data_IF_799287992255
#
_entry.id   IF_799287992255
#
_cell.length_a   1.000
_cell.length_b   1.000
_cell.length_c   1.000
_cell.angle_alpha   90.00
_cell.angle_beta   90.00
_cell.angle_gamma   90.00
#
_symmetry.space_group_name_H-M   'P 1'
#
loop_
_entity.id
_entity.type
_entity.pdbx_description
1 polymer ?
#
# COMPACT_ATOMS: atom_id res chain seq x y z
N UNK A 1 -44.08 47.16 11.68
CA UNK A 1 -42.62 46.21 12.02
C UNK A 1 -42.12 45.46 11.27
N UNK A 2 -40.72 45.72 10.46
CA UNK A 2 -40.73 45.18 9.08
C UNK A 2 -40.00 43.74 9.40
N UNK A 3 -40.47 42.68 8.59
CA UNK A 3 -39.92 41.56 8.25
C UNK A 3 -38.61 41.65 7.62
N UNK A 4 -37.60 41.19 8.45
CA UNK A 4 -36.34 40.67 7.90
C UNK A 4 -36.00 39.16 7.63
N UNK A 5 -36.52 38.74 6.30
CA UNK A 5 -36.43 37.22 5.41
C UNK A 5 -34.84 37.76 5.43
N UNK A 6 -33.47 37.22 6.06
CA UNK A 6 -32.63 37.07 5.25
C UNK A 6 -32.43 35.78 4.60
N UNK A 7 -32.56 35.90 2.87
CA UNK A 7 -32.46 35.35 2.07
C UNK A 7 -30.86 34.55 2.39
N UNK A 8 -31.01 33.32 3.15
CA UNK A 8 -29.47 32.86 2.56
C UNK A 8 -29.73 31.72 1.45
N UNK A 9 -29.48 32.59 0.28
CA UNK A 9 -29.14 31.25 -0.79
C UNK A 9 -28.18 30.28 -0.39
N UNK A 10 -28.48 28.51 -0.66
CA UNK A 10 -27.69 27.80 -0.90
C UNK A 10 -26.44 27.62 -1.78
N UNK A 11 -25.63 28.05 -0.69
CA UNK A 11 -24.17 28.02 -1.83
C UNK A 11 -24.35 26.88 -2.52
N UNK A 12 -24.47 26.59 -3.39
CA UNK A 12 -24.12 25.49 -4.37
C UNK A 12 -22.22 24.85 -4.24
N UNK A 13 -21.70 24.40 -2.88
CA UNK A 13 -20.78 23.75 -2.68
C UNK A 13 -20.45 22.95 -4.38
N UNK A 14 -19.74 23.60 -5.32
CA UNK A 14 -19.23 22.49 -5.92
C UNK A 14 -18.67 21.31 -5.28
N UNK A 15 -18.91 20.20 -5.55
CA UNK A 15 -18.91 18.43 -5.19
C UNK A 15 -17.18 18.07 -5.36
N UNK A 16 -16.31 19.45 -5.69
CA UNK A 16 -15.07 18.52 -5.93
C UNK A 16 -14.25 18.37 -4.17
N UNK A 17 -14.32 17.47 -4.49
CA UNK A 17 -13.44 16.96 -2.58
C UNK A 17 -12.14 17.05 -3.09
N UNK A 18 -11.50 17.96 -1.95
CA UNK A 18 -9.87 18.22 -2.29
C UNK A 18 -8.87 16.38 -1.76
N UNK A 19 -9.40 15.91 -1.57
CA UNK A 19 -8.55 14.57 -1.34
C UNK A 19 -8.06 13.40 -2.63
N UNK A 20 -9.06 14.25 -4.22
CA UNK A 20 -8.38 13.67 -4.80
C UNK A 20 -9.42 12.84 -5.45
N UNK A 21 -8.88 12.23 -6.88
CA UNK A 21 -10.31 11.35 -7.51
C UNK A 21 -10.16 9.61 -6.43
N UNK A 22 -10.39 9.96 -5.37
CA UNK A 22 -10.21 8.78 -3.95
C UNK A 22 -11.60 7.82 -4.05
N UNK A 23 -11.37 6.82 -4.49
CA UNK A 23 -12.58 5.32 -4.59
C UNK A 23 -12.79 5.40 -3.13
N UNK A 24 -13.79 5.30 -2.53
CA UNK A 24 -14.29 5.11 -0.72
C UNK A 24 -15.19 3.68 -1.58
N UNK A 25 -14.47 2.52 -0.46
CA UNK A 25 -14.86 1.82 -0.51
C UNK A 25 -14.90 0.68 0.52
N UNK A 26 -15.37 -0.35 1.26
CA UNK A 26 -15.55 -1.53 2.59
C UNK A 26 -15.60 -2.73 2.13
N UNK A 27 -15.04 -3.41 3.29
CA UNK A 27 -15.68 -4.86 3.58
C UNK A 27 -15.74 -5.56 4.86
N UNK A 28 -16.58 -6.38 4.97
CA UNK A 28 -17.03 -7.06 6.26
C UNK A 28 -15.21 -8.27 6.48
N UNK A 29 -14.99 -7.94 7.87
CA UNK A 29 -13.80 -8.66 8.02
C UNK A 29 -14.34 -10.20 8.60
N UNK A 30 -13.76 -11.24 9.17
CA UNK A 30 -13.89 -12.41 9.61
C UNK A 30 -14.89 -12.31 10.89
N UNK A 31 -14.40 -11.09 11.43
CA UNK A 31 -15.57 -11.06 12.65
C UNK A 31 -16.78 -9.83 12.45
N UNK A 32 -17.06 -9.56 11.16
CA UNK A 32 -18.58 -9.22 10.66
C UNK A 32 -18.23 -7.53 10.83
N UNK A 33 -17.17 -6.99 11.30
CA UNK A 33 -16.84 -5.59 11.38
C UNK A 33 -16.88 -5.07 9.64
N UNK A 34 -17.34 -3.97 9.59
CA UNK A 34 -17.17 -3.39 8.49
C UNK A 34 -15.99 -2.56 8.50
N UNK A 35 -15.16 -2.38 7.49
CA UNK A 35 -13.72 -1.52 7.34
C UNK A 35 -14.21 -1.03 6.11
N UNK A 36 -13.63 0.14 6.46
CA UNK A 36 -13.35 1.13 5.42
C UNK A 36 -12.00 1.30 4.85
N UNK A 37 -12.20 1.42 2.98
CA UNK A 37 -11.00 0.91 2.60
C UNK A 37 -10.88 2.57 1.56
N UNK A 38 -9.76 3.04 0.89
CA UNK A 38 -9.58 4.25 0.30
C UNK A 38 -8.74 3.43 -0.90
N UNK A 39 -8.60 4.33 -2.40
CA UNK A 39 -7.71 4.63 -3.10
C UNK A 39 -7.43 5.33 -4.16
N UNK A 40 -6.86 5.25 -4.03
CA UNK A 40 -6.26 6.46 -5.43
C UNK A 40 -5.30 5.68 -6.46
N UNK A 41 -6.40 5.59 -7.95
CA UNK A 41 -5.83 4.55 -8.74
C UNK A 41 -5.38 4.98 -10.26
N UNK A 42 -4.12 4.60 -10.22
CA UNK A 42 -3.31 5.34 -11.56
C UNK A 42 -3.25 4.04 -13.17
N UNK A 43 -3.59 4.72 -14.36
CA UNK A 43 -4.02 3.90 -15.37
C UNK A 43 -2.60 3.50 -15.81
N UNK A 44 -2.57 1.98 -15.73
CA UNK A 44 -1.04 1.31 -16.32
C UNK A 44 -0.19 1.59 -15.04
N UNK A 45 -0.71 1.08 -13.76
CA UNK A 45 0.23 1.21 -12.56
C UNK A 45 1.51 0.58 -12.90
N UNK A 46 2.64 1.09 -12.14
CA UNK A 46 3.93 0.27 -12.32
C UNK A 46 3.80 -0.61 -11.06
N UNK A 47 3.30 0.39 -9.97
CA UNK A 47 3.30 -0.79 -8.53
C UNK A 47 1.92 -0.24 -7.88
N UNK A 48 2.04 -0.84 -6.63
CA UNK A 48 0.65 -0.44 -5.52
C UNK A 48 1.69 -0.38 -4.23
N UNK A 49 1.34 0.80 -3.86
CA UNK A 49 1.40 0.84 -2.50
C UNK A 49 -0.28 0.31 -1.22
N UNK A 50 0.50 -0.25 -0.44
CA UNK A 50 -0.96 -0.81 0.50
C UNK A 50 -0.35 -0.04 1.73
N UNK A 51 -0.93 1.24 2.37
CA UNK A 51 -0.41 2.21 3.16
C UNK A 51 -1.27 1.33 4.63
N UNK A 52 -0.71 1.60 5.72
CA UNK A 52 -1.27 1.53 6.93
C UNK A 52 -0.94 1.90 8.13
N UNK A 53 -1.91 2.70 8.99
CA UNK A 53 -1.83 3.96 9.44
C UNK A 53 -1.67 3.62 10.87
N UNK A 54 -1.09 4.61 11.82
CA UNK A 54 -0.77 4.28 13.08
C UNK A 54 -1.58 4.68 13.87
N UNK A 55 -1.68 4.19 15.53
CA UNK A 55 -2.94 4.06 16.56
C UNK A 55 -3.30 5.20 16.86
N UNK A 56 -4.82 5.24 17.16
CA UNK A 56 -5.51 6.31 16.95
C UNK A 56 -5.89 7.22 15.88
N UNK A 57 -5.75 6.77 14.78
CA UNK A 57 -5.25 8.26 13.78
C UNK A 57 -6.19 7.07 12.44
N UNK A 58 -6.10 7.68 11.42
CA UNK A 58 -6.44 6.76 10.07
C UNK A 58 -6.04 7.33 8.87
N UNK A 59 -5.88 6.64 7.38
CA UNK A 59 -5.52 6.51 6.38
C UNK A 59 -4.98 8.35 5.49
N UNK A 60 -6.54 8.96 5.49
CA UNK A 60 -7.05 10.14 5.17
C UNK A 60 -5.86 11.44 5.53
N UNK A 61 -5.80 10.81 7.30
CA UNK A 61 -5.41 11.72 8.29
C UNK A 61 -3.25 12.15 8.06
N UNK A 62 -2.90 10.84 7.76
CA UNK A 62 -0.92 10.18 7.85
C UNK A 62 -0.51 10.48 6.88
N UNK A 63 -1.35 10.24 5.61
CA UNK A 63 -0.97 10.33 4.12
C UNK A 63 -1.35 11.40 3.47
N UNK A 64 -2.17 11.86 3.32
CA UNK A 64 -2.79 13.22 2.81
C UNK A 64 -2.58 14.38 2.99
N UNK A 65 -2.10 15.42 2.97
CA UNK A 65 -2.25 17.04 3.53
C UNK A 65 -3.31 17.21 3.84
N UNK A 66 -3.13 18.21 5.24
CA UNK A 66 -4.15 18.98 6.02
C UNK A 66 -4.41 20.09 5.38
N UNK A 67 -5.93 20.50 5.20
CA UNK A 67 -6.50 21.55 4.95
C UNK A 67 -6.09 22.48 5.73
N UNK A 68 -4.63 23.04 6.12
CA UNK A 68 -4.39 23.91 7.37
C UNK A 68 -3.27 24.59 6.84
N UNK A 69 -2.82 26.10 7.52
CA UNK A 69 -1.24 26.77 7.19
C UNK A 69 -0.69 26.47 8.52
N UNK A 70 0.42 25.82 8.17
CA UNK A 70 1.49 25.69 9.05
C UNK A 70 2.33 27.19 9.52
N UNK A 71 1.71 28.33 10.14
CA UNK A 71 2.22 29.42 10.13
C UNK A 71 3.75 29.53 10.64
N UNK A 72 3.75 28.33 11.79
CA UNK A 72 5.21 28.11 12.46
C UNK A 72 4.85 26.81 13.22
N UNK A 73 6.37 26.46 13.93
CA UNK A 73 6.19 25.01 14.59
C UNK A 73 5.19 24.84 15.93
N UNK A 74 4.87 26.52 16.36
CA UNK A 74 3.80 26.10 17.58
C UNK A 74 2.45 26.86 17.00
N UNK A 75 1.97 27.22 15.92
CA UNK A 75 0.74 27.91 14.96
C UNK A 75 0.16 26.89 13.85
N UNK A 76 -0.67 26.37 13.97
CA UNK A 76 -1.52 26.21 12.91
C UNK A 76 -2.29 26.62 12.48
N UNK A 77 -3.14 27.33 11.11
CA UNK A 77 -4.59 27.50 11.06
C UNK A 77 -5.21 26.32 10.18
N UNK A 78 -6.24 26.47 10.61
CA UNK A 78 -7.54 24.94 9.95
C UNK A 78 -7.74 25.88 9.40
N UNK A 79 -8.05 25.83 7.87
CA UNK A 79 -9.15 26.11 6.39
C UNK A 79 -10.50 26.45 6.70
N UNK A 80 -10.56 24.24 6.59
CA UNK A 80 -11.84 23.87 6.61
C UNK A 80 -11.73 22.65 7.55
N UNK A 81 -13.17 22.94 8.32
CA UNK A 81 -12.57 21.12 9.12
C UNK A 81 -13.63 20.29 8.35
N UNK A 82 -14.20 20.71 7.43
CA UNK A 82 -15.48 19.80 6.55
C UNK A 82 -14.37 19.06 5.47
N UNK A 83 -13.63 20.08 4.52
CA UNK A 83 -12.73 19.61 3.56
C UNK A 83 -11.44 19.59 4.17
N UNK A 84 -11.01 18.98 5.13
CA UNK A 84 -10.09 18.82 6.03
C UNK A 84 -8.79 17.72 5.08
N UNK A 85 -9.10 16.86 4.02
CA UNK A 85 -7.85 16.10 3.76
C UNK A 85 -7.66 16.63 2.45
N UNK A 86 -6.16 17.04 1.98
CA UNK A 86 -5.71 17.40 0.77
C UNK A 86 -4.52 16.74 -0.34
N UNK A 87 -5.23 15.97 -1.30
CA UNK A 87 -4.39 15.74 -2.06
C UNK A 87 -3.17 15.95 -2.84
N UNK A 88 -3.36 17.30 -3.53
CA UNK A 88 -2.47 17.77 -3.79
C UNK A 88 -1.20 18.08 -2.79
N UNK A 89 -0.07 18.27 -3.30
CA UNK A 89 1.08 18.00 -2.54
C UNK A 89 1.32 16.80 -1.17
N UNK A 90 0.41 16.31 -1.31
CA UNK A 90 0.54 14.94 -0.58
C UNK A 90 1.51 13.71 -0.75
N UNK A 91 1.71 13.04 0.32
CA UNK A 91 2.60 11.38 -0.36
C UNK A 91 1.84 10.80 -1.57
N UNK A 92 -0.11 10.95 -1.37
CA UNK A 92 -0.44 10.39 -2.15
C UNK A 92 -0.17 10.40 -3.55
N UNK A 93 -0.42 11.42 -3.84
CA UNK A 93 -0.06 12.30 -5.37
C UNK A 93 1.19 12.24 -5.49
N UNK A 94 2.39 12.53 -4.72
CA UNK A 94 3.79 11.82 -5.23
C UNK A 94 3.80 10.75 -5.63
N UNK A 95 3.32 9.59 -5.24
CA UNK A 95 3.64 8.26 -5.30
C UNK A 95 2.06 8.09 -6.70
N UNK A 96 1.62 8.77 -6.84
CA UNK A 96 0.71 8.37 -7.88
C UNK A 96 1.33 9.09 -9.09
N UNK A 97 2.14 10.30 -8.94
CA UNK A 97 2.90 10.77 -10.03
C UNK A 97 4.14 10.22 -10.75
N UNK A 98 4.42 9.46 -9.67
CA UNK A 98 5.61 8.11 -9.95
C UNK A 98 4.95 7.19 -10.66
N UNK A 99 3.49 6.80 -11.00
CA UNK A 99 3.25 5.97 -11.51
C UNK A 99 2.77 4.70 -10.72
N UNK A 100 2.78 5.03 -9.47
CA UNK A 100 2.47 4.06 -8.67
C UNK A 100 0.56 4.13 -8.16
N UNK A 101 -0.40 3.29 -7.91
CA UNK A 101 -1.49 3.08 -7.28
C UNK A 101 -1.30 3.02 -5.74
N UNK A 102 -2.48 3.77 -4.74
CA UNK A 102 -2.08 3.97 -3.30
C UNK A 102 -3.15 3.50 -3.12
N UNK A 103 -3.31 2.07 -2.07
CA UNK A 103 -4.55 1.82 -1.48
C UNK A 103 -4.53 2.02 0.19
N UNK A 104 -5.29 2.11 1.10
CA UNK A 104 -5.22 2.24 2.39
C UNK A 104 -6.72 1.25 2.78
N UNK A 105 -6.48 1.03 4.46
CA UNK A 105 -7.76 1.11 5.25
C UNK A 105 -7.80 1.54 6.21
N UNK A 106 -8.55 1.86 6.82
CA UNK A 106 -9.16 2.59 8.48
C UNK A 106 -9.15 0.97 9.15
N UNK A 107 -8.05 0.82 10.28
CA UNK A 107 -8.14 -0.05 10.92
C UNK A 107 -9.11 -0.46 12.01
N UNK A 108 -9.85 -1.49 12.09
CA UNK A 108 -10.84 -1.76 12.95
C UNK A 108 -10.85 -0.40 14.14
N UNK A 109 -11.88 0.30 14.83
CA UNK A 109 -12.22 0.89 15.25
C UNK A 109 -11.41 2.59 15.30
N UNK A 110 -11.32 2.19 14.18
CA UNK A 110 -10.28 3.80 13.84
C UNK A 110 -10.95 4.71 12.39
N UNK A 111 -10.55 5.92 12.59
CA UNK A 111 -11.08 6.42 10.91
C UNK A 111 -12.99 6.04 11.19
N UNK A 112 -12.91 6.15 9.78
CA UNK A 112 -14.70 5.25 9.58
C UNK A 112 -15.02 3.72 9.44
N UNK A 113 -14.21 2.75 10.31
CA UNK A 113 -14.48 1.76 10.06
C UNK A 113 -14.92 1.23 11.35
N UNK A 114 -15.65 0.05 11.92
CA UNK A 114 -16.21 -0.04 13.34
C UNK A 114 -15.69 -0.83 13.90
N UNK A 115 -15.50 -0.61 14.96
CA UNK A 115 -14.50 -1.25 16.34
C UNK A 115 -15.21 -2.64 16.69
N UNK A 116 -14.33 -3.52 17.24
CA UNK A 116 -14.82 -4.60 18.01
C UNK A 116 -15.61 -4.50 19.50
N UNK A 117 -16.52 -5.03 19.50
CA UNK A 117 -17.73 -4.22 20.71
C UNK A 117 -18.51 -3.05 20.26
N UNK A 118 -18.11 -2.38 19.37
CA UNK A 118 -18.91 -1.34 19.23
C UNK A 118 -18.12 0.07 19.75
N UNK A 119 -16.82 -0.15 19.92
CA UNK A 119 -15.75 0.61 20.56
C UNK A 119 -14.80 0.83 19.67
N UNK A 120 -14.61 2.07 19.84
CA UNK A 120 -13.49 2.82 19.38
C UNK A 120 -12.14 2.48 19.54
N UNK A 121 -11.05 2.44 18.89
CA UNK A 121 -9.69 2.41 19.72
C UNK A 121 -9.77 1.38 20.85
N UNK A 122 -10.42 -0.04 20.05
CA UNK A 122 -9.98 -1.24 20.80
C UNK A 122 -10.53 -2.50 19.84
N UNK A 123 -9.60 -3.34 19.93
CA UNK A 123 -9.70 -5.18 19.89
C UNK A 123 -9.97 -5.79 20.55
N UNK A 124 -10.05 -6.93 20.10
CA UNK A 124 -10.44 -8.13 20.36
C UNK A 124 -9.24 -9.28 20.73
N UNK A 125 -8.21 -9.15 19.67
CA UNK A 125 -6.83 -9.18 19.23
C UNK A 125 -5.72 -8.73 18.36
N UNK A 126 -4.72 -8.58 19.09
CA UNK A 126 -3.96 -7.49 18.16
C UNK A 126 -3.85 -7.83 16.53
N UNK A 127 -3.60 -9.26 16.35
CA UNK A 127 -3.38 -10.25 14.93
C UNK A 127 -4.71 -9.89 14.23
N UNK A 128 -5.74 -9.59 14.50
CA UNK A 128 -7.08 -9.29 14.28
C UNK A 128 -7.02 -8.31 13.14
N UNK A 129 -5.97 -7.17 13.54
CA UNK A 129 -5.87 -6.06 12.72
C UNK A 129 -4.85 -6.57 11.48
N UNK A 130 -3.78 -7.43 11.86
CA UNK A 130 -2.91 -8.02 10.84
C UNK A 130 -4.08 -9.09 9.86
N UNK A 131 -4.93 -9.69 10.13
CA UNK A 131 -5.87 -10.81 9.48
C UNK A 131 -6.16 -9.64 8.50
N UNK A 132 -6.91 -8.78 8.78
CA UNK A 132 -7.96 -7.81 8.18
C UNK A 132 -6.69 -7.02 6.95
N UNK A 133 -6.04 -6.22 7.72
CA UNK A 133 -4.96 -6.27 6.20
C UNK A 133 -4.65 -7.25 5.06
N UNK A 134 -4.51 -8.31 5.64
CA UNK A 134 -4.01 -9.70 4.91
C UNK A 134 -5.32 -9.82 3.95
N UNK A 135 -6.43 -10.15 4.17
CA UNK A 135 -7.63 -9.95 3.69
C UNK A 135 -7.86 -8.51 2.91
N UNK A 136 -7.33 -7.46 3.22
CA UNK A 136 -7.64 -6.29 2.11
C UNK A 136 -6.48 -6.38 1.01
N UNK A 137 -4.97 -6.76 1.18
CA UNK A 137 -3.76 -7.04 -0.06
C UNK A 137 -4.55 -8.64 -1.03
N UNK A 138 -5.72 -9.48 -0.18
CA UNK A 138 -6.23 -10.69 -1.34
C UNK A 138 -6.95 -9.67 -1.91
N UNK A 139 -7.80 -8.96 -1.38
CA UNK A 139 -8.75 -8.27 -2.48
C UNK A 139 -8.41 -6.83 -3.56
N UNK A 140 -7.33 -6.70 -3.06
CA UNK A 140 -6.77 -5.61 -3.87
C UNK A 140 -5.80 -6.72 -5.14
N UNK A 141 -5.57 -8.06 -4.93
CA UNK A 141 -4.57 -8.36 -5.85
C UNK A 141 -6.07 -9.43 -7.12
N UNK A 142 -6.85 -9.87 -6.12
CA UNK A 142 -8.05 -10.25 -6.93
C UNK A 142 -8.39 -9.03 -7.91
N UNK A 143 -8.95 -8.03 -7.65
CA UNK A 143 -9.45 -7.04 -8.53
C UNK A 143 -8.46 -6.55 -9.32
N UNK A 144 -6.81 -6.34 -8.99
CA UNK A 144 -6.07 -5.82 -10.23
C UNK A 144 -5.85 -7.49 -11.38
N UNK A 145 -5.98 -8.71 -10.35
CA UNK A 145 -6.20 -10.19 -11.78
C UNK A 145 -7.08 -10.12 -12.43
N UNK A 146 -8.59 -9.43 -11.72
CA UNK A 146 -9.46 -9.40 -13.02
C UNK A 146 -9.64 -8.40 -14.26
N UNK A 147 -8.71 -6.95 -14.11
CA UNK A 147 -8.47 -6.07 -14.66
C UNK A 147 -8.08 -6.44 -15.96
N UNK A 148 -6.69 -7.03 -15.33
CA UNK A 148 -6.03 -7.27 -16.23
C UNK A 148 -6.65 -8.73 -17.65
N UNK A 149 -7.49 -9.58 -17.11
CA UNK A 149 -8.14 -10.34 -17.54
C UNK A 149 -8.79 -9.50 -18.62
N UNK A 150 -9.93 -8.86 -17.99
CA UNK A 150 -10.93 -8.27 -18.79
C UNK A 150 -10.47 -7.25 -20.12
N UNK A 151 -9.63 -6.90 -19.67
CA UNK A 151 -8.24 -5.71 -20.72
C UNK A 151 -7.57 -6.85 -22.15
N UNK A 152 -7.41 -7.91 -21.38
CA UNK A 152 -7.05 -9.06 -22.49
C UNK A 152 -8.05 -9.49 -23.80
N UNK A 153 -9.52 -9.77 -22.83
CA UNK A 153 -10.35 -10.45 -23.96
C UNK A 153 -10.73 -9.10 -24.48
N UNK A 154 -10.62 -7.58 -24.18
CA UNK A 154 -11.06 -6.75 -24.87
C UNK A 154 -9.77 -6.66 -26.38
N UNK A 155 -8.62 -6.83 -26.02
CA UNK A 155 -7.31 -6.58 -27.12
C UNK A 155 -7.61 -8.16 -28.07
N UNK A 156 -7.96 -9.36 -27.42
CA UNK A 156 -8.03 -10.50 -28.34
C UNK A 156 -9.51 -10.17 -29.52
N UNK A 157 -10.34 -9.42 -28.71
CA UNK A 157 -11.61 -9.30 -29.93
C UNK A 157 -11.01 -7.84 -30.76
N UNK A 158 -10.65 -7.26 -30.51
CA UNK A 158 -9.97 -6.07 -31.47
C UNK A 158 -8.83 -6.56 -32.29
N UNK A 159 -7.88 -7.31 -32.25
CA UNK A 159 -7.14 -8.01 -33.07
C UNK A 159 -7.93 -8.85 -33.89
N UNK A 160 -9.13 -9.71 -33.44
CA UNK A 160 -9.97 -10.10 -34.24
C UNK A 160 -11.01 -9.38 -35.08
N UNK A 161 -11.15 -7.90 -35.11
CA UNK A 161 -11.57 -7.18 -35.97
C UNK A 161 -11.33 -6.41 -36.65
N UNK A 162 -9.76 -6.28 -36.36
CA UNK A 162 -8.84 -5.48 -37.52
C UNK A 162 -7.84 -7.23 -38.09
N UNK A 163 -8.51 -8.34 -38.47
CA UNK A 163 -8.07 -9.37 -38.63
C UNK A 163 -8.82 -10.19 -39.97
N UNK A 164 -9.41 -8.87 -40.31
CA UNK A 164 -10.83 -9.40 -41.86
C UNK A 164 -10.41 -8.32 -42.71
N UNK A 165 -9.39 -8.62 -43.56
CA UNK A 165 -10.20 -8.57 -45.12
C UNK A 165 -9.72 -9.91 -45.60
N UNK A 166 -10.95 -10.47 -45.29
CA UNK A 166 -10.91 -11.83 -45.46
C UNK A 166 -11.19 -11.71 -47.48
N UNK A 167 -10.16 -13.14 -48.21
CA UNK A 167 -10.50 -12.95 -48.84
C UNK A 167 -11.03 -14.59 -49.11
N UNK A 168 -12.40 -14.58 -49.30
CA UNK A 168 -13.39 -15.39 -49.24
C UNK A 168 -13.07 -16.72 -50.89
N UNK A 169 -12.61 -17.58 -50.08
CA UNK A 169 -12.45 -18.60 -51.29
C UNK A 169 -14.02 -19.65 -50.94
N UNK A 170 -14.82 -19.45 -52.04
CA UNK A 170 -16.05 -20.24 -51.70
C UNK A 170 -16.29 -21.55 -52.63
N UNK A 171 -15.85 -22.93 -51.97
CA UNK A 171 -15.98 -23.87 -52.68
C UNK A 171 -17.50 -24.57 -52.61
N UNK A 172 -18.45 -24.06 -54.04
CA UNK A 172 -19.64 -24.57 -54.51
C UNK A 172 -19.52 -24.98 -55.43
N UNK A 173 -20.52 -26.58 -55.29
CA UNK A 173 -21.10 -27.35 -56.33
C UNK A 173 -21.33 -26.83 -57.74
N UNK A 174 -21.24 -27.73 -58.46
CA UNK A 174 -21.79 -27.90 -59.73
C UNK A 174 -23.01 -27.50 -59.72
N UNK A 175 -23.95 -26.12 -60.90
CA UNK A 175 -24.35 -26.51 -62.09
C UNK A 175 -24.81 -25.21 -62.62
N UNK A 176 -24.03 -25.19 -64.31
CA UNK A 176 -24.90 -24.52 -65.52
C UNK A 176 -25.57 -22.92 -65.29
N UNK A 177 -25.09 -22.46 -66.13
CA UNK A 177 -25.87 -21.84 -66.74
C UNK A 177 -25.53 -20.18 -67.51
N UNK A 178 -24.64 -20.24 -68.58
CA UNK A 178 -24.46 -19.37 -69.59
C UNK A 178 -24.58 -17.64 -69.39
N UNK A 179 -23.80 -16.75 -70.18
CA UNK A 179 -23.33 -16.06 -71.08
C UNK A 179 -22.44 -14.93 -71.38
N UNK A 180 -21.17 -14.17 -72.14
CA UNK A 180 -21.27 -13.58 -72.79
C UNK A 180 -20.91 -12.38 -71.96
N UNK A 181 -19.26 -11.96 -72.59
CA UNK A 181 -18.61 -10.70 -73.65
C UNK A 181 -18.53 -9.29 -72.71
N UNK A 182 -17.44 -8.85 -72.50
CA UNK A 182 -17.00 -7.82 -73.22
C UNK A 182 -15.85 -7.19 -72.81
N UNK A 183 -14.76 -6.97 -73.20
CA UNK A 183 -13.55 -6.24 -73.05
C UNK A 183 -13.47 -4.90 -73.06
N UNK A 184 -12.41 -3.86 -71.83
CA UNK A 184 -11.80 -3.17 -72.42
C UNK A 184 -10.54 -2.96 -71.51
N UNK A 185 -9.46 -2.84 -72.58
CA UNK A 185 -7.55 -2.95 -72.12
C UNK A 185 -7.91 -1.50 -71.31
N UNK A 186 -6.84 -0.97 -70.49
CA UNK A 186 -5.81 0.28 -70.06
C UNK A 186 -4.69 -0.78 -68.95
N UNK A 187 -3.23 -0.65 -69.79
CA UNK A 187 -2.27 -0.48 -69.75
C UNK A 187 -1.57 0.45 -68.63
N UNK A 188 -0.66 0.41 -67.67
CA UNK A 188 0.53 0.65 -67.52
C UNK A 188 1.32 -0.25 -66.06
N UNK A 189 2.65 -0.70 -66.64
CA UNK A 189 3.58 -1.27 -65.37
C UNK A 189 4.74 -0.56 -64.75
N UNK A 190 4.78 -0.62 -63.70
CA UNK A 190 6.54 -0.78 -63.73
C UNK A 190 6.72 -0.65 -62.16
N UNK A 191 6.79 -1.33 -60.73
CA UNK A 191 7.82 -3.01 -61.06
C UNK A 191 7.90 -3.48 -59.89
N UNK A 192 7.81 -4.51 -59.44
CA UNK A 192 7.84 -5.76 -58.33
C UNK A 192 9.62 -5.43 -57.27
N UNK A 193 8.74 -5.39 -56.22
CA UNK A 193 9.52 -5.94 -55.23
C UNK A 193 9.47 -7.63 -54.77
N UNK A 194 10.08 -8.36 -54.74
CA UNK A 194 10.52 -9.94 -54.58
C UNK A 194 9.83 -10.28 -52.82
N UNK A 195 9.16 -10.98 -52.40
CA UNK A 195 8.64 -11.82 -51.13
C UNK A 195 10.15 -12.12 -51.09
N UNK A 196 11.11 -11.94 -50.26
CA UNK A 196 11.69 -12.46 -49.38
C UNK A 196 10.87 -13.31 -47.92
N UNK A 197 10.77 -14.47 -47.47
CA UNK A 197 10.42 -14.93 -46.34
C UNK A 197 11.18 -14.70 -45.10
N UNK A 198 10.78 -13.70 -44.03
CA UNK A 198 10.80 -13.25 -43.00
C UNK A 198 9.68 -14.37 -42.06
N UNK A 199 11.24 -15.87 -41.29
CA UNK A 199 10.57 -16.43 -40.41
C UNK A 199 9.31 -16.55 -39.29
N UNK A 200 8.95 -16.99 -38.75
CA UNK A 200 8.07 -17.12 -37.69
C UNK A 200 9.15 -16.55 -36.63
N UNK A 201 8.60 -15.23 -36.14
CA UNK A 201 8.70 -14.69 -34.64
C UNK A 201 7.95 -15.19 -34.13
N UNK A 202 8.04 -16.77 -33.38
CA UNK A 202 7.53 -16.75 -32.16
C UNK A 202 6.39 -16.05 -31.24
N UNK A 203 5.07 -15.68 -31.18
CA UNK A 203 4.86 -15.03 -30.04
C UNK A 203 5.03 -15.61 -28.81
N UNK A 204 6.01 -14.97 -28.05
CA UNK A 204 6.15 -15.15 -26.56
C UNK A 204 5.02 -14.84 -26.26
N UNK A 205 4.17 -16.09 -25.64
CA UNK A 205 3.16 -16.30 -24.41
C UNK A 205 3.58 -15.09 -23.37
N UNK A 206 3.37 -13.62 -23.42
CA UNK A 206 3.43 -12.96 -22.36
C UNK A 206 2.96 -13.62 -20.61
N UNK A 207 3.83 -14.15 -20.19
CA UNK A 207 2.88 -14.45 -18.68
C UNK A 207 3.39 -13.06 -17.69
N UNK A 208 1.84 -12.53 -18.17
CA UNK A 208 1.93 -11.19 -17.56
C UNK A 208 2.47 -11.34 -16.29
N UNK A 209 3.88 -10.43 -15.72
CA UNK A 209 4.18 -10.39 -14.47
C UNK A 209 3.07 -9.87 -13.56
N UNK A 210 2.73 -10.18 -12.10
CA UNK A 210 2.18 -9.77 -11.83
C UNK A 210 2.32 -8.22 -11.37
N UNK A 211 1.68 -6.99 -10.90
CA UNK A 211 1.77 -5.46 -10.57
C UNK A 211 2.85 -5.84 -9.23
N UNK A 212 3.90 -5.40 -8.43
CA UNK A 212 4.27 -5.79 -7.49
C UNK A 212 3.93 -4.17 -6.44
N UNK A 213 3.69 -5.14 -5.48
CA UNK A 213 2.99 -4.84 -4.44
C UNK A 213 4.47 -4.21 -3.21
N UNK A 214 4.15 -3.33 -2.64
CA UNK A 214 4.85 -2.36 -1.52
C UNK A 214 3.86 -2.20 -0.62
N UNK A 215 4.40 -2.90 1.14
CA UNK A 215 3.35 -2.66 2.28
C UNK A 215 4.17 -1.87 2.67
N UNK A 216 3.66 -0.54 3.33
CA UNK A 216 4.18 0.42 4.47
C UNK A 216 3.35 1.07 5.10
N UNK A 217 3.99 0.91 6.46
CA UNK A 217 3.12 1.33 7.92
C UNK A 217 3.80 2.09 8.60
N UNK A 218 3.22 2.87 9.41
CA UNK A 218 3.59 4.05 10.44
C UNK A 218 3.10 3.38 11.69
N UNK A 219 4.25 3.60 12.94
CA UNK A 219 4.17 3.28 14.02
C UNK A 219 3.17 1.83 13.84
N UNK A 220 2.37 1.35 14.82
CA UNK A 220 1.31 0.40 14.76
C UNK A 220 1.12 -0.09 13.37
N UNK A 221 0.98 1.14 12.47
CA UNK A 221 0.90 0.11 11.09
C UNK A 221 2.01 -0.38 10.43
N UNK A 222 3.57 -0.09 10.91
CA UNK A 222 4.77 -0.72 10.82
C UNK A 222 4.79 -1.83 11.66
N UNK A 223 3.85 -2.20 12.74
CA UNK A 223 4.17 -3.09 13.21
C UNK A 223 3.11 -4.06 12.49
N UNK A 224 1.92 -3.68 12.13
CA UNK A 224 0.83 -4.32 11.02
C UNK A 224 1.64 -5.35 9.76
N UNK A 225 2.29 -4.52 9.34
CA UNK A 225 3.24 -5.13 7.85
C UNK A 225 4.49 -5.96 8.24
N UNK A 226 4.78 -5.76 9.04
CA UNK A 226 6.16 -6.76 9.68
C UNK A 226 5.56 -8.21 9.98
N UNK A 227 4.61 -7.90 11.02
CA UNK A 227 3.75 -9.15 11.82
C UNK A 227 2.66 -9.95 10.27
N UNK A 228 2.38 -8.81 9.12
CA UNK A 228 1.64 -9.85 8.21
C UNK A 228 2.56 -11.04 7.60
N UNK A 229 3.80 -10.18 7.67
CA UNK A 229 5.13 -11.07 6.69
C UNK A 229 5.44 -12.24 7.67
N UNK A 230 5.08 -12.41 8.47
CA UNK A 230 5.76 -13.16 10.11
C UNK A 230 4.20 -14.17 9.91
N UNK A 231 3.28 -13.86 9.86
CA UNK A 231 1.85 -14.70 9.72
C UNK A 231 1.84 -15.43 8.40
N UNK A 232 2.08 -14.40 7.45
CA UNK A 232 1.81 -15.16 5.69
C UNK A 232 3.03 -16.49 5.60
N UNK A 233 4.14 -16.20 6.27
CA UNK A 233 5.33 -17.49 6.02
C UNK A 233 4.90 -18.14 7.33
N UNK A 234 4.69 -18.31 8.62
CA UNK A 234 4.62 -19.39 9.15
C UNK A 234 3.26 -20.09 9.46
N UNK A 235 1.94 -19.27 8.55
CA UNK A 235 0.96 -20.14 8.79
C UNK A 235 0.13 -20.44 7.32
N UNK A 236 0.24 -19.80 6.36
CA UNK A 236 -0.36 -19.32 5.22
C UNK A 236 0.34 -20.25 4.11
N UNK A 237 1.38 -20.39 3.62
CA UNK A 237 2.13 -21.26 2.65
C UNK A 237 2.36 -20.15 2.11
N UNK A 238 3.81 -20.53 1.20
CA UNK A 238 4.44 -19.63 0.02
C UNK A 238 3.69 -19.62 -1.21
N UNK A 239 2.44 -20.57 -1.35
CA UNK A 239 1.68 -20.03 -2.43
C UNK A 239 0.75 -19.21 -2.57
N UNK A 240 0.71 -18.01 -1.92
CA UNK A 240 -0.43 -17.17 -1.62
C UNK A 240 0.46 -15.93 -1.48
N UNK A 241 1.77 -16.07 -1.43
CA UNK A 241 2.34 -14.83 -1.49
C UNK A 241 1.85 -13.95 -2.76
N UNK A 242 1.03 -12.86 -2.61
CA UNK A 242 0.53 -11.94 -3.17
C UNK A 242 1.99 -11.25 -3.72
N UNK A 243 1.95 -10.28 -4.54
CA UNK A 243 3.37 -10.22 -5.27
C UNK A 243 4.12 -9.02 -4.61
N UNK A 244 4.03 -9.12 -3.37
CA UNK A 244 4.68 -8.09 -2.33
C UNK A 244 6.44 -8.27 -2.64
N UNK A 245 6.94 -6.89 -3.09
CA UNK A 245 8.06 -6.86 -3.58
C UNK A 245 8.76 -5.91 -2.60
N UNK A 246 8.53 -5.31 -1.29
CA UNK A 246 9.22 -4.82 -0.42
C UNK A 246 7.85 -4.39 0.67
N UNK A 247 8.32 -4.80 2.12
CA UNK A 247 7.87 -4.10 3.18
C UNK A 247 8.47 -2.93 3.66
N UNK A 248 8.06 -1.58 4.21
CA UNK A 248 8.33 -0.23 4.49
C UNK A 248 7.88 -0.15 6.25
N UNK A 249 9.11 -0.12 6.97
CA UNK A 249 8.27 0.05 8.87
C UNK A 249 8.69 1.86 8.62
N UNK A 250 7.85 2.96 8.80
CA UNK A 250 8.04 4.22 9.09
C UNK A 250 7.94 4.30 10.38
N UNK A 251 9.00 4.50 11.77
CA UNK A 251 8.62 4.77 12.95
C UNK A 251 8.21 3.54 13.70
N UNK A 252 8.38 2.28 13.45
CA UNK A 252 7.52 1.18 13.62
C UNK A 252 7.53 0.68 14.93
N UNK A 253 6.42 0.49 15.27
CA UNK A 253 6.55 -0.49 16.81
C UNK A 253 6.59 -1.55 16.99
N UNK A 254 7.86 -1.78 16.82
CA UNK A 254 8.61 -2.71 17.69
C UNK A 254 9.01 -2.58 18.48
N UNK A 255 9.49 -1.62 19.11
CA UNK A 255 9.50 -1.45 20.82
C UNK A 255 9.22 0.38 21.25
N UNK A 256 8.51 0.17 22.22
CA UNK A 256 7.89 1.54 22.74
C UNK A 256 9.77 2.52 23.45
N UNK A 257 9.77 4.01 23.44
CA UNK A 257 10.30 4.48 23.85
C UNK A 257 11.39 4.14 25.54
N UNK A 258 10.23 4.09 26.05
CA UNK A 258 10.61 3.89 27.10
C UNK A 258 11.21 2.42 27.74
N UNK A 259 11.16 1.23 27.00
CA UNK A 259 11.36 0.28 27.14
C UNK A 259 12.40 0.06 26.11
N UNK A 260 13.46 -0.96 26.55
CA UNK A 260 14.68 -1.22 25.58
C UNK A 260 14.60 -2.77 25.23
N UNK A 261 14.26 -3.82 25.67
CA UNK A 261 14.08 -4.57 24.93
C UNK A 261 13.03 -5.73 25.90
N UNK A 262 12.37 -6.53 24.57
CA UNK A 262 11.23 -7.52 25.42
C UNK A 262 11.91 -8.72 26.92
N UNK A 263 12.69 -8.78 26.54
CA UNK A 263 14.11 -9.43 27.43
C UNK A 263 14.19 -8.56 28.71
N UNK A 264 14.07 -7.85 28.86
CA UNK A 264 13.96 -6.70 29.94
C UNK A 264 13.44 -7.04 31.39
N UNK A 265 13.76 -7.00 32.49
CA UNK A 265 12.86 -7.30 33.42
C UNK A 265 11.24 -5.90 33.40
N UNK A 266 11.83 -4.63 33.03
CA UNK A 266 11.35 -3.62 32.57
C UNK A 266 10.00 -3.79 31.95
N UNK A 267 10.02 -4.53 30.81
CA UNK A 267 9.52 -4.46 29.91
C UNK A 267 8.30 -6.28 30.53
N UNK A 268 8.76 -6.80 31.24
CA UNK A 268 8.33 -7.81 31.68
C UNK A 268 6.77 -7.61 32.72
N UNK A 269 7.55 -6.88 33.66
CA UNK A 269 6.74 -6.30 34.77
C UNK A 269 5.85 -5.42 34.13
N UNK A 270 5.84 -4.63 33.11
CA UNK A 270 4.84 -3.76 32.44
C UNK A 270 4.13 -4.81 31.42
N UNK A 271 4.55 -5.22 31.17
CA UNK A 271 3.16 -6.51 30.46
C UNK A 271 2.70 -6.80 31.41
N UNK A 272 2.75 -7.40 32.16
CA UNK A 272 2.44 -8.08 33.32
C UNK A 272 1.47 -7.26 33.97
N UNK A 273 1.66 -5.91 34.30
CA UNK A 273 0.25 -4.99 34.91
C UNK A 273 -0.48 -4.55 33.33
N UNK A 274 -0.02 -4.28 32.74
CA UNK A 274 -1.21 -4.34 31.14
C UNK A 274 -1.84 -5.37 31.18
N UNK A 275 -1.51 -6.83 30.66
CA UNK A 275 -2.23 -7.84 31.15
C UNK A 275 -3.38 -7.69 32.05
N UNK A 276 -2.81 -7.48 33.71
CA UNK A 276 -3.83 -7.45 34.52
C UNK A 276 -5.00 -6.43 34.27
N UNK A 277 -4.59 -5.16 33.68
CA UNK A 277 -4.83 -3.98 33.21
C UNK A 277 -7.06 -4.05 31.74
N UNK A 278 -5.93 -5.31 30.96
CA UNK A 278 -6.32 -5.58 30.02
C UNK A 278 -7.91 -6.74 30.64
N UNK A 279 -7.63 -7.66 31.09
CA UNK A 279 -8.17 -8.56 31.49
C UNK A 279 -9.22 -7.83 32.86
N UNK A 280 -8.90 -7.05 33.77
CA UNK A 280 -9.79 -6.96 34.78
C UNK A 280 -10.63 -5.23 34.13
N UNK A 281 -10.39 -4.58 33.69
CA UNK A 281 -10.69 -2.85 33.12
C UNK A 281 -10.71 -3.33 31.94
N UNK A 282 -11.48 -3.82 30.89
CA UNK A 282 -11.08 -4.23 29.60
C UNK A 282 -11.68 -2.97 28.66
N UNK A 283 -12.45 -2.63 29.13
CA UNK A 283 -12.63 -1.02 28.67
C UNK A 283 -12.70 0.15 29.19
N UNK A 284 -11.71 0.40 29.88
CA UNK A 284 -11.82 1.37 30.57
C UNK A 284 -10.33 2.11 30.01
N UNK A 285 -10.27 3.44 29.95
CA UNK A 285 -9.51 4.26 29.19
C UNK A 285 -8.29 5.01 30.22
N UNK A 286 -7.71 4.16 31.06
CA UNK A 286 -6.89 4.55 31.73
C UNK A 286 -5.43 5.76 31.49
N UNK A 287 -5.16 5.25 30.53
CA UNK A 287 -3.74 6.03 30.03
C UNK A 287 -4.27 7.37 29.21
N UNK A 288 -3.81 8.69 29.27
CA UNK A 288 -3.29 9.32 28.74
C UNK A 288 -3.03 9.50 27.42
N UNK A 289 -3.88 10.82 26.12
CA UNK A 289 -2.28 10.68 24.85
C UNK A 289 -1.34 11.17 25.45
N UNK A 290 -0.45 10.90 24.13
CA UNK A 290 0.72 11.66 23.67
C UNK A 290 0.64 13.07 23.30
N UNK A 291 1.55 13.63 23.79
CA UNK A 291 2.12 15.02 22.91
C UNK A 291 3.19 15.11 22.38
N UNK A 292 3.51 15.63 21.26
CA UNK A 292 4.40 15.57 20.15
C UNK A 292 4.89 17.18 20.42
N UNK A 293 6.48 17.07 21.20
CA UNK A 293 7.03 18.43 21.92
C UNK A 293 8.12 18.55 21.19
N UNK A 294 8.01 18.25 19.87
CA UNK A 294 8.94 18.68 18.68
C UNK A 294 8.48 18.98 17.54
N UNK A 295 6.98 19.41 17.04
CA UNK A 295 6.61 19.53 15.97
C UNK A 295 4.71 19.65 16.76
N UNK A 296 4.98 20.87 17.71
CA UNK A 296 3.42 20.52 19.01
C UNK A 296 2.38 20.74 17.22
N UNK A 297 2.37 21.88 16.75
CA UNK A 297 1.15 21.88 15.44
C UNK A 297 0.90 20.52 15.21
N UNK A 298 1.66 19.56 15.21
CA UNK A 298 0.81 18.30 15.03
C UNK A 298 -0.67 18.23 16.40
N UNK A 299 0.08 18.38 17.33
CA UNK A 299 -0.97 17.76 18.39
C UNK A 299 -2.68 19.01 17.73
N UNK A 300 -2.56 19.70 17.27
CA UNK A 300 -3.43 20.96 16.95
C UNK A 300 -4.41 20.06 15.45
N UNK A 301 -3.28 19.61 14.90
CA UNK A 301 -3.63 18.82 13.50
C UNK A 301 -4.67 17.84 13.90
N UNK A 302 -3.97 16.72 14.94
CA UNK A 302 -4.77 15.58 15.58
C UNK A 302 -5.93 16.23 16.60
N UNK A 303 -6.31 17.29 17.15
CA UNK A 303 -7.18 17.37 18.14
C UNK A 303 -8.41 17.78 16.97
N UNK A 304 -8.31 18.59 15.68
CA UNK A 304 -8.99 19.13 15.19
C UNK A 304 -9.79 18.15 14.36
N UNK A 305 -8.88 16.85 13.60
CA UNK A 305 -9.33 15.92 13.40
C UNK A 305 -10.70 15.05 13.75
N UNK A 306 -11.75 15.48 13.17
CA UNK A 306 -12.98 14.48 13.57
C UNK A 306 -13.24 13.12 13.33
N UNK A 307 -12.29 12.63 12.16
CA UNK A 307 -12.52 10.97 12.32
C UNK A 307 -11.69 10.48 13.32
N UNK A 308 -10.82 10.92 13.90
CA UNK A 308 -9.92 10.30 15.15
C UNK A 308 -10.74 10.31 16.69
N UNK A 309 -10.73 9.53 16.77
CA UNK A 309 -11.12 9.58 18.36
C UNK A 309 -10.70 10.65 19.49
N UNK A 310 -11.23 10.78 19.93
CA UNK A 310 -11.01 11.83 20.86
C UNK A 310 -10.64 11.66 22.60
N UNK A 311 -10.83 10.16 23.09
CA UNK A 311 -10.62 9.61 23.72
C UNK A 311 -9.69 8.42 23.30
N UNK A 312 -8.38 7.81 24.61
CA UNK A 312 -7.37 6.94 24.37
C UNK A 312 -7.86 6.00 24.41
N UNK A 313 -6.93 4.39 24.07
CA UNK A 313 -7.26 3.53 24.19
C UNK A 313 -7.97 2.53 25.13
N UNK A 314 -8.72 1.41 24.92
CA UNK A 314 -8.96 0.97 25.99
C UNK A 314 -7.97 -0.04 26.76
N UNK A 315 -8.29 -0.68 28.21
CA UNK A 315 -7.28 -1.08 28.88
C UNK A 315 -6.95 -2.49 27.68
N UNK A 316 -7.83 -3.35 26.90
CA UNK A 316 -7.79 -4.12 26.57
C UNK A 316 -6.81 -4.03 24.90
N UNK A 317 -7.15 -2.68 24.47
CA UNK A 317 -5.95 -2.39 23.61
C UNK A 317 -4.65 -1.99 23.97
N UNK A 318 -4.32 -1.51 25.26
CA UNK A 318 -3.36 -1.13 25.75
C UNK A 318 -2.39 -2.43 25.85
N UNK A 319 -3.16 -3.36 26.59
CA UNK A 319 -2.76 -4.93 26.70
C UNK A 319 -2.35 -5.66 25.16
N UNK A 320 -3.26 -5.35 24.02
CA UNK A 320 -2.69 -6.20 22.84
C UNK A 320 -1.56 -5.51 21.91
N UNK A 321 -1.39 -4.16 22.39
CA UNK A 321 -0.30 -3.39 22.06
C UNK A 321 0.79 -4.53 22.38
N UNK A 322 1.10 -4.36 23.96
CA UNK A 322 2.01 -4.96 24.38
C UNK A 322 2.08 -6.53 24.00
N UNK A 323 1.23 -7.22 23.87
CA UNK A 323 1.05 -8.27 23.00
C UNK A 323 2.05 -8.64 21.51
N UNK A 324 1.68 -7.31 20.66
CA UNK A 324 1.73 -7.05 19.37
C UNK A 324 3.14 -6.79 19.36
N UNK A 325 3.93 -6.63 20.27
CA UNK A 325 5.41 -5.74 20.60
C UNK A 325 6.24 -7.47 20.84
N UNK A 326 5.26 -8.33 21.92
CA UNK A 326 5.85 -9.39 22.17
C UNK A 326 6.00 -10.28 21.08
N UNK A 327 4.72 -10.25 20.05
CA UNK A 327 4.77 -11.60 19.08
C UNK A 327 6.03 -11.31 18.02
N UNK A 328 5.53 -10.31 17.91
CA UNK A 328 6.55 -9.38 16.24
C UNK A 328 7.83 -10.27 17.02
N UNK A 329 8.66 -9.89 18.10
CA UNK A 329 10.13 -10.08 18.35
C UNK A 329 9.73 -11.71 18.56
N UNK A 330 9.15 -12.64 18.85
CA UNK A 330 9.06 -13.84 19.53
C UNK A 330 9.11 -14.67 18.20
N UNK A 331 8.04 -13.91 16.89
CA UNK A 331 8.22 -14.55 15.60
C UNK A 331 9.26 -14.25 14.69
N UNK A 332 10.03 -13.60 14.80
CA UNK A 332 11.41 -12.54 13.66
C UNK A 332 11.79 -13.64 13.29
N UNK A 333 12.30 -14.82 13.01
CA UNK A 333 12.74 -15.98 12.33
C UNK A 333 11.67 -16.27 11.09
N UNK A 334 10.50 -15.94 11.04
CA UNK A 334 9.69 -15.89 10.55
C UNK A 334 9.34 -14.44 9.25
N UNK A 335 10.13 -14.13 9.15
CA UNK A 335 10.16 -12.72 8.15
C UNK A 335 11.11 -13.58 7.07
N UNK A 336 10.44 -13.04 5.95
CA UNK A 336 10.90 -14.22 5.10
C UNK A 336 11.94 -13.30 4.37
N UNK A 337 12.58 -14.29 4.18
CA UNK A 337 14.18 -13.93 3.68
C UNK A 337 14.34 -13.30 2.17
N UNK A 338 13.42 -13.09 1.19
CA UNK A 338 13.27 -13.02 0.20
C UNK A 338 12.30 -11.75 -0.03
N UNK A 339 11.96 -11.20 0.94
CA UNK A 339 10.85 -9.84 0.77
C UNK A 339 12.08 -8.72 1.83
N UNK A 340 12.16 -7.60 0.61
CA UNK A 340 13.40 -6.47 1.27
C UNK A 340 12.60 -5.68 1.95
N UNK A 341 13.69 -5.47 3.05
CA UNK A 341 13.00 -4.46 3.90
C UNK A 341 13.49 -3.47 4.30
N UNK A 342 12.68 -2.21 4.42
CA UNK A 342 13.32 -0.68 4.69
C UNK A 342 12.48 -0.24 5.80
N UNK A 343 13.85 -0.06 7.11
CA UNK A 343 13.49 0.85 8.50
C UNK A 343 13.27 2.07 8.17
N UNK A 344 12.55 3.14 8.30
CA UNK A 344 13.02 4.53 8.62
C UNK A 344 12.66 4.92 10.05
N UNK A 345 13.59 5.29 10.72
CA UNK A 345 13.26 5.69 11.73
C UNK A 345 13.84 6.60 12.02
N UNK A 346 13.25 7.61 13.27
CA UNK A 346 13.77 8.63 14.02
C UNK A 346 14.67 8.86 15.24
N UNK A 347 15.67 9.17 15.28
CA UNK A 347 16.68 9.25 16.41
C UNK A 347 15.97 9.64 17.56
N UNK A 348 15.19 10.62 17.34
CA UNK A 348 14.63 11.67 18.34
C UNK A 348 12.89 11.43 18.40
N UNK A 349 12.22 9.99 18.23
CA UNK A 349 11.11 9.44 18.07
C UNK A 349 10.53 9.20 19.62
N UNK A 350 10.17 9.86 20.09
CA UNK A 350 9.19 9.67 21.88
C UNK A 350 8.07 8.98 22.23
N UNK A 351 7.93 8.38 20.89
CA UNK A 351 6.93 7.07 21.37
C UNK A 351 7.68 5.53 21.00
N UNK A 352 8.36 5.31 19.35
CA UNK A 352 8.58 4.07 19.19
C UNK A 352 10.66 4.40 19.47
N UNK A 353 10.74 2.96 20.35
CA UNK A 353 12.29 3.25 20.21
C UNK A 353 12.90 2.94 19.40
N UNK A 354 13.90 4.23 18.68
CA UNK A 354 14.99 4.13 17.95
C UNK A 354 16.43 2.55 18.18
N UNK A 355 16.60 2.57 19.09
CA UNK A 355 17.82 1.59 19.84
C UNK A 355 16.88 0.15 19.44
N UNK A 356 15.50 0.13 19.71
CA UNK A 356 14.87 -1.47 19.88
C UNK A 356 14.54 -1.53 18.41
N UNK A 357 14.28 -1.05 17.80
CA UNK A 357 14.14 -0.79 16.05
C UNK A 357 15.53 -1.17 15.29
N UNK A 358 16.68 -0.88 15.70
CA UNK A 358 18.07 -0.96 15.46
C UNK A 358 18.49 -2.44 15.93
N UNK A 359 18.39 -2.36 17.58
CA UNK A 359 18.36 -4.44 17.90
C UNK A 359 17.48 -5.03 16.61
N UNK A 360 16.21 -4.79 16.84
CA UNK A 360 15.41 -5.80 15.87
C UNK A 360 15.87 -5.99 14.34
N UNK A 361 16.19 -4.71 13.69
CA UNK A 361 16.77 -4.94 12.65
C UNK A 361 18.30 -5.75 12.47
N UNK A 362 18.75 -5.48 13.65
CA UNK A 362 20.27 -6.34 13.33
C UNK A 362 20.37 -7.64 13.37
N UNK A 363 19.12 -7.92 14.69
CA UNK A 363 18.83 -9.34 14.79
C UNK A 363 18.12 -10.07 13.73
N UNK A 364 17.59 -9.53 12.76
CA UNK A 364 17.11 -10.14 11.53
C UNK A 364 18.14 -10.89 10.57
N UNK A 365 17.49 -12.30 10.59
CA UNK A 365 18.25 -13.50 9.83
C UNK A 365 18.24 -13.09 7.86
N UNK A 366 18.57 -11.80 7.59
CA UNK A 366 18.32 -11.86 6.04
C UNK A 366 19.46 -10.55 5.57
N UNK A 367 19.75 -10.77 4.58
CA UNK A 367 20.52 -9.75 3.98
C UNK A 367 20.05 -8.47 3.31
N UNK A 368 18.63 -8.44 2.59
CA UNK A 368 17.88 -6.95 1.88
C UNK A 368 17.44 -7.01 2.95
N UNK A 369 17.92 -6.09 3.65
CA UNK A 369 17.23 -5.32 4.57
C UNK A 369 18.09 -3.87 4.36
N UNK A 370 17.57 -2.68 4.95
CA UNK A 370 17.67 -1.22 4.76
C UNK A 370 17.69 -0.53 6.10
N UNK A 371 18.36 0.40 7.11
CA UNK A 371 17.98 1.04 8.05
C UNK A 371 18.45 2.47 7.65
N UNK A 372 17.67 3.31 7.65
CA UNK A 372 17.89 4.81 7.32
C UNK A 372 17.09 5.77 8.78
N UNK A 373 18.23 5.52 9.46
CA UNK A 373 18.02 6.73 10.61
C UNK A 373 17.63 8.07 10.30
N UNK A 374 16.85 9.15 10.66
CA UNK A 374 16.32 10.32 10.77
C UNK A 374 17.06 10.84 12.10
N UNK A 375 17.58 12.33 11.79
CA UNK A 375 18.31 13.11 12.92
C UNK A 375 17.25 14.03 13.22
N UNK A 376 16.59 14.46 12.43
CA UNK A 376 15.73 16.16 12.36
C UNK A 376 13.82 15.84 12.93
N UNK A 377 13.96 14.69 12.57
CA UNK A 377 12.26 13.98 12.88
C UNK A 377 11.84 13.99 14.45
N UNK A 378 10.44 13.44 14.49
CA UNK A 378 9.96 12.69 15.81
C UNK A 378 9.19 11.90 15.17
N UNK A 379 7.99 11.36 15.57
CA UNK A 379 7.92 10.12 15.31
C UNK A 379 6.64 10.16 14.40
N UNK A 380 6.32 11.40 13.72
CA UNK A 380 4.41 11.39 12.39
C UNK A 380 5.34 11.92 11.34
N UNK A 381 6.34 11.19 10.96
CA UNK A 381 7.07 10.65 9.62
C UNK A 381 6.32 11.90 8.26
N UNK A 382 5.27 11.40 7.73
CA UNK A 382 4.37 11.72 7.34
C UNK A 382 4.28 13.14 6.62
N UNK A 383 3.77 14.12 7.91
CA UNK A 383 3.74 15.12 8.23
C UNK A 383 4.63 16.31 9.33
N UNK A 384 6.06 16.10 9.38
CA UNK A 384 7.14 16.44 9.11
C UNK A 384 7.49 16.96 8.75
N UNK A 385 8.53 18.50 9.12
CA UNK A 385 9.23 19.04 8.28
C UNK A 385 10.55 18.06 7.64
N UNK A 386 10.55 17.88 6.10
CA UNK A 386 11.87 17.09 5.85
C UNK A 386 10.59 15.43 5.32
N UNK A 387 9.49 15.55 5.38
CA UNK A 387 8.56 14.00 5.01
C UNK A 387 9.08 13.96 3.57
N UNK A 388 9.51 14.99 2.74
CA UNK A 388 9.66 14.82 1.18
C UNK A 388 11.01 13.84 1.12
N UNK A 389 11.81 13.82 2.07
CA UNK A 389 13.05 13.21 1.33
C UNK A 389 13.02 11.87 2.50
N UNK A 390 12.00 11.38 2.83
CA UNK A 390 11.87 10.20 3.42
C UNK A 390 11.13 9.44 2.27
N UNK A 391 10.14 10.18 1.78
CA UNK A 391 9.62 9.79 0.40
C UNK A 391 10.37 9.07 -0.91
N UNK A 392 11.15 10.49 -0.82
CA UNK A 392 12.38 10.07 -1.85
C UNK A 392 13.47 9.23 -1.48
N UNK A 393 13.66 8.75 -0.46
CA UNK A 393 14.70 7.88 0.10
C UNK A 393 13.74 6.45 -0.38
N UNK A 394 12.73 6.27 0.08
CA UNK A 394 11.70 5.00 -0.22
C UNK A 394 11.80 4.46 -1.64
N UNK A 395 11.42 6.00 -2.83
CA UNK A 395 11.64 6.12 -4.54
C UNK A 395 12.93 5.05 -4.53
N UNK A 396 14.07 5.94 -4.18
CA UNK A 396 15.16 5.07 -4.67
C UNK A 396 15.14 4.26 -3.64
N UNK A 397 15.50 3.77 -2.76
CA UNK A 397 15.18 2.35 -2.54
C UNK A 397 14.50 1.03 -3.59
N UNK A 398 12.89 1.33 -3.75
CA UNK A 398 12.60 0.70 -4.13
C UNK A 398 13.21 0.51 -5.81
N UNK A 399 13.62 1.62 -6.32
CA UNK A 399 14.07 1.48 -7.73
C UNK A 399 15.33 0.87 -7.66
N UNK A 400 16.43 0.79 -6.85
CA UNK A 400 17.62 -0.19 -6.38
C UNK A 400 17.14 -1.38 -6.57
N UNK A 401 15.96 -1.81 -5.81
CA UNK A 401 15.77 -3.35 -5.90
C UNK A 401 15.04 -3.60 -7.23
N UNK A 402 14.30 -2.84 -8.33
CA UNK A 402 14.00 -3.31 -9.38
C UNK A 402 15.12 -3.25 -10.76
N UNK A 403 16.30 -2.65 -9.96
CA UNK A 403 17.90 -2.44 -11.03
C UNK A 403 18.14 -3.80 -10.56
N UNK A 404 18.60 -4.13 -9.26
CA UNK A 404 18.86 -5.34 -8.80
C UNK A 404 18.12 -6.64 -9.63
N UNK A 405 17.27 -6.96 -9.07
CA UNK A 405 16.44 -7.82 -9.87
C UNK A 405 16.21 -7.94 -11.41
N UNK A 406 16.42 -7.52 -12.24
CA UNK A 406 16.96 -7.27 -14.04
C UNK A 406 18.45 -7.30 -14.30
N UNK A 407 19.25 -6.98 -13.28
CA UNK A 407 20.82 -7.62 -13.94
C UNK A 407 20.47 -9.22 -13.05
N UNK A 408 19.79 -9.70 -12.35
CA UNK A 408 19.79 -11.37 -12.09
C UNK A 408 18.98 -11.90 -13.15
N UNK A 409 18.45 -11.92 -13.79
CA UNK A 409 17.67 -12.45 -15.55
C UNK A 409 18.70 -12.23 -16.33
N UNK A 410 19.51 -11.03 -16.25
CA UNK A 410 20.64 -11.64 -17.66
C UNK A 410 21.58 -12.37 -17.25
N UNK A 411 21.70 -12.44 -16.07
CA UNK A 411 22.65 -13.18 -15.86
C UNK A 411 22.27 -15.22 -15.76
N UNK A 412 21.18 -15.04 -15.90
CA UNK A 412 20.65 -16.91 -15.94
C UNK A 412 20.70 -17.20 -17.46
N UNK A 413 21.05 -16.17 -18.43
CA UNK A 413 20.38 -16.77 -19.77
C UNK A 413 22.33 -17.07 -20.48
N UNK A 414 23.32 -16.76 -19.65
CA UNK A 414 24.41 -17.45 -20.39
C UNK A 414 25.58 -18.08 -19.97
N UNK A 415 24.88 -19.37 -19.46
CA UNK A 415 25.25 -20.71 -19.69
C UNK A 415 24.84 -21.93 -20.10
N UNK A 416 24.76 -21.83 -21.44
CA UNK A 416 24.48 -23.79 -21.70
C UNK A 416 25.47 -23.37 -23.02
N UNK A 417 26.43 -24.82 -23.11
CA UNK A 417 27.09 -25.29 -23.69
C UNK A 417 28.25 -24.93 -23.96
N UNK A 418 29.09 -25.62 -23.19
CA UNK A 418 30.39 -25.67 -23.67
C UNK A 418 30.79 -27.45 -23.27
N UNK A 419 30.64 -28.73 -24.17
CA UNK A 419 30.89 -30.02 -23.50
C UNK A 419 32.06 -30.11 -24.57
N UNK A 420 33.01 -29.73 -24.14
CA UNK A 420 34.31 -30.21 -25.00
C UNK A 420 34.50 -31.79 -24.85
N UNK A 421 34.24 -32.46 -26.30
CA UNK A 421 34.50 -33.51 -25.93
C UNK A 421 36.24 -33.58 -26.33
N UNK A 422 36.79 -34.78 -25.53
CA UNK A 422 38.00 -34.72 -25.63
C UNK A 422 38.35 -36.42 -25.91
N UNK A 423 38.71 -36.18 -27.53
CA UNK A 423 39.25 -37.54 -28.24
C UNK A 423 40.78 -37.05 -27.53
N UNK A 424 41.43 -38.19 -27.25
CA UNK A 424 42.59 -39.71 -27.49
C UNK A 424 42.89 -39.90 -26.40
#
# INVERSE_FOLDING_TARGET
MVSNELNCEPYKRNNTKLDGTTSINSFYNRDGLLLRTYSWIVKGAIGIFVLVHGLNSHIRFEFLRHNADIVSNDKVIIKDLDDYYIYKDSWIEKLNEKGYSVYGLDLQGHGESEGWENLRTNVKDFDDLVYDFIQYINIINDSVQSENEDNNSSLNMIENCTGDIGVYEHNTKESHLFENVKDVNGVSECDTIQVHSCENSVTKNNKHCPVPIYIMGLSMGGNIVLRALELLEKEIHPKKYMNIKGCISLSGMIMLEKLSSVNSIKFKGVYDIMKFVGNHFPKNRLFKRFKFSKHPYINDLIYYDKLRYQKWITGQFAFQIFKAIENLREDINFIPKNIPLLFVHSKDDSVCSFEGAMEFYNDLDMNNKEFYPLDIMEHMLPMEPGNEQVLGKILDWISNLNNNDNTSEYNTIGDVTKVEEYIE
#
